data_IF_572274795632
#
_entry.id   IF_572274795632
#
_cell.length_a   1.000
_cell.length_b   1.000
_cell.length_c   1.000
_cell.angle_alpha   90.00
_cell.angle_beta   90.00
_cell.angle_gamma   90.00
#
_symmetry.space_group_name_H-M   'P 1'
#
loop_
_entity.id
_entity.type
_entity.pdbx_description
1 polymer ?
#
# COMPACT_ATOMS: atom_id res chain seq x y z
N UNK A 1 -17.07 45.46 -9.46
CA UNK A 1 -17.79 44.59 -9.88
C UNK A 1 -17.22 43.56 -9.62
N UNK A 2 -17.49 42.70 -8.34
CA UNK A 2 -16.34 41.85 -8.54
C UNK A 2 -16.34 39.93 -9.07
N UNK A 3 -14.93 39.46 -9.29
CA UNK A 3 -14.89 38.30 -9.35
C UNK A 3 -15.24 37.24 -8.51
N UNK A 4 -16.15 36.49 -8.95
CA UNK A 4 -16.70 35.47 -8.19
C UNK A 4 -15.72 33.95 -8.31
N UNK A 5 -14.83 33.77 -7.95
CA UNK A 5 -14.45 32.49 -7.91
C UNK A 5 -15.32 31.00 -7.53
N UNK A 6 -15.36 30.18 -8.82
CA UNK A 6 -15.22 29.21 -8.46
C UNK A 6 -14.33 28.24 -8.58
N UNK A 7 -14.89 28.22 -7.00
CA UNK A 7 -14.20 26.85 -6.32
C UNK A 7 -14.15 25.81 -6.75
N UNK A 8 -13.16 25.05 -6.86
CA UNK A 8 -13.37 23.47 -7.46
C UNK A 8 -13.55 22.45 -6.43
N UNK A 9 -14.67 22.13 -6.52
CA UNK A 9 -15.26 21.18 -5.18
C UNK A 9 -14.36 19.85 -5.76
N UNK A 10 -13.35 19.69 -4.95
CA UNK A 10 -12.43 18.74 -4.55
C UNK A 10 -13.80 17.56 -4.55
N UNK A 11 -14.24 16.75 -5.18
CA UNK A 11 -15.19 14.89 -4.67
C UNK A 11 -13.85 14.41 -4.29
N UNK A 12 -13.49 14.06 -3.02
CA UNK A 12 -12.56 13.13 -2.76
C UNK A 12 -13.28 12.03 -3.14
N UNK A 13 -13.12 11.14 -3.93
CA UNK A 13 -13.20 10.16 -3.89
C UNK A 13 -12.93 9.42 -2.53
N UNK A 14 -13.87 9.54 -1.40
CA UNK A 14 -13.94 8.30 -0.47
C UNK A 14 -14.07 7.12 -1.15
N UNK A 15 -13.12 6.47 -0.71
CA UNK A 15 -12.87 5.58 -1.44
C UNK A 15 -13.73 4.46 -0.03
N UNK A 16 -15.27 3.67 -0.27
CA UNK A 16 -15.92 3.19 0.45
C UNK A 16 -14.62 2.32 1.43
N UNK A 17 -14.06 2.44 2.12
CA UNK A 17 -13.40 1.22 2.74
C UNK A 17 -14.52 0.33 2.55
N UNK A 18 -14.41 -0.87 2.58
CA UNK A 18 -15.57 -2.17 2.89
C UNK A 18 -15.43 -2.62 4.06
N UNK A 19 -16.21 -2.14 4.58
CA UNK A 19 -16.33 -2.54 5.88
C UNK A 19 -15.18 -4.20 6.45
N UNK A 20 -14.18 -4.21 6.38
CA UNK A 20 -13.41 -5.37 6.76
C UNK A 20 -13.31 -6.17 8.07
N UNK A 21 -14.14 -6.19 8.84
CA UNK A 21 -13.86 -7.10 9.90
C UNK A 21 -13.60 -8.53 9.89
N UNK A 22 -12.28 -8.87 10.73
CA UNK A 22 -11.58 -9.88 11.06
C UNK A 22 -12.59 -11.20 11.51
N UNK A 23 -12.80 -11.79 11.05
CA UNK A 23 -13.30 -13.04 12.25
C UNK A 23 -12.85 -13.30 13.02
N UNK A 24 -13.16 -13.85 14.24
CA UNK A 24 -12.86 -14.80 15.53
C UNK A 24 -11.69 -15.71 15.09
N UNK A 25 -10.79 -15.75 15.73
CA UNK A 25 -10.09 -16.65 15.59
C UNK A 25 -9.07 -16.84 14.00
N UNK A 26 -9.18 -15.78 13.36
CA UNK A 26 -8.35 -15.39 12.00
C UNK A 26 -6.92 -14.99 12.65
N UNK A 27 -6.25 -15.69 11.27
CA UNK A 27 -4.70 -15.39 11.62
C UNK A 27 -5.02 -14.32 10.76
N UNK A 28 -4.07 -13.18 11.39
CA UNK A 28 -4.09 -12.14 10.81
C UNK A 28 -2.72 -11.53 11.06
N UNK A 29 -2.16 -10.13 10.01
CA UNK A 29 -0.90 -9.41 10.04
C UNK A 29 -2.03 -8.32 10.25
N UNK A 30 -1.01 -7.45 11.09
CA UNK A 30 -1.79 -5.81 11.31
C UNK A 30 -0.33 -4.90 11.19
N UNK A 31 -0.36 -3.77 10.67
CA UNK A 31 0.58 -2.68 10.52
C UNK A 31 -0.09 -1.50 11.62
N UNK A 32 1.37 -1.14 12.37
CA UNK A 32 0.71 0.23 13.23
C UNK A 32 1.80 0.72 13.64
N UNK A 33 1.35 1.88 14.92
CA UNK A 33 2.63 1.64 16.15
C UNK A 33 2.09 1.06 17.09
N UNK A 34 3.26 0.79 17.85
CA UNK A 34 3.07 0.04 19.23
C UNK A 34 2.85 0.90 19.89
N UNK A 35 1.78 1.01 20.83
CA UNK A 35 1.50 1.97 21.92
C UNK A 35 1.62 0.97 22.89
N UNK A 36 1.20 1.74 24.48
CA UNK A 36 1.07 1.47 25.91
C UNK A 36 0.41 2.13 26.29
N UNK A 37 -0.77 1.92 27.07
CA UNK A 37 -1.84 2.79 27.43
C UNK A 37 -2.39 2.12 29.47
N UNK A 38 -2.36 3.26 29.93
CA UNK A 38 -3.03 2.58 31.13
C UNK A 38 -4.62 3.44 31.03
N UNK A 39 -5.27 2.45 31.75
CA UNK A 39 -6.88 2.69 31.94
C UNK A 39 -7.36 2.20 33.06
N UNK A 40 -8.24 2.41 33.91
CA UNK A 40 -8.88 2.26 35.21
C UNK A 40 -9.40 0.98 34.87
N UNK A 41 -8.94 0.02 36.07
CA UNK A 41 -9.13 -1.34 36.43
C UNK A 41 -10.00 -1.55 37.42
N UNK A 42 -10.49 -2.34 38.11
CA UNK A 42 -11.46 -2.85 39.64
C UNK A 42 -11.16 -1.65 40.46
N UNK A 43 -11.52 -1.60 40.75
CA UNK A 43 -13.46 -2.07 41.44
C UNK A 43 -13.87 -1.34 40.23
N UNK A 44 -14.18 0.25 39.89
CA UNK A 44 -15.38 0.97 39.50
C UNK A 44 -14.94 0.67 37.88
N UNK A 45 -13.85 1.01 37.61
CA UNK A 45 -13.35 0.93 35.87
C UNK A 45 -13.32 2.56 35.80
N UNK A 46 -13.35 3.16 36.27
CA UNK A 46 -13.96 4.69 36.31
C UNK A 46 -12.73 5.59 36.45
N UNK A 47 -11.85 5.77 37.35
CA UNK A 47 -10.77 6.44 37.75
C UNK A 47 -9.57 5.89 38.72
N UNK A 48 -8.80 6.38 37.94
CA UNK A 48 -7.00 5.77 38.47
C UNK A 48 -6.91 6.52 39.45
N UNK A 49 -7.31 7.82 39.75
CA UNK A 49 -7.28 9.10 40.68
C UNK A 49 -8.06 9.03 42.61
N UNK A 50 -9.29 8.26 41.51
CA UNK A 50 -10.47 7.67 42.84
C UNK A 50 -10.16 6.54 43.79
N UNK A 51 -9.38 5.67 43.03
CA UNK A 51 -8.49 4.30 43.40
C UNK A 51 -8.78 3.02 42.68
N UNK A 52 -9.31 3.64 41.51
CA UNK A 52 -9.17 1.88 40.79
C UNK A 52 -7.97 1.93 40.32
N UNK A 53 -7.69 0.43 40.19
CA UNK A 53 -6.08 0.04 40.01
C UNK A 53 -5.41 0.72 38.68
N UNK A 54 -4.57 1.02 38.66
CA UNK A 54 -3.94 0.99 36.89
C UNK A 54 -3.84 -0.33 36.10
N UNK A 55 -4.33 -0.15 35.43
CA UNK A 55 -3.89 -1.20 34.34
C UNK A 55 -3.23 -0.65 32.92
N UNK A 56 -2.17 -1.60 32.98
CA UNK A 56 -1.37 -1.27 31.82
C UNK A 56 -0.80 -2.36 30.82
N UNK A 57 -1.67 -2.11 29.09
CA UNK A 57 -1.79 -2.97 28.20
C UNK A 57 -1.13 -2.01 27.12
N UNK A 58 -0.24 -3.24 26.25
CA UNK A 58 -0.11 -3.03 24.58
C UNK A 58 -0.89 -2.77 23.59
N UNK A 59 -0.95 -1.76 22.84
CA UNK A 59 -2.23 -1.70 21.48
C UNK A 59 -1.12 -1.70 20.41
N UNK A 60 -1.60 -2.19 19.25
CA UNK A 60 -1.53 -1.64 17.99
C UNK A 60 -1.85 -0.51 17.89
N UNK A 61 -2.09 0.51 17.25
CA UNK A 61 -2.55 1.49 16.65
C UNK A 61 -2.47 1.42 15.34
N UNK A 62 -3.53 1.23 14.47
CA UNK A 62 -3.38 0.63 13.08
C UNK A 62 -2.84 1.90 12.27
N UNK A 63 -2.06 1.34 11.50
CA UNK A 63 -2.23 2.42 9.73
C UNK A 63 -3.43 2.77 9.16
N UNK A 64 -4.39 2.03 8.91
CA UNK A 64 -5.32 1.52 8.56
C UNK A 64 -6.50 1.21 9.30
N UNK A 65 -7.22 1.81 9.81
CA UNK A 65 -8.65 1.60 10.65
C UNK A 65 -9.44 0.76 10.04
N UNK A 66 -10.17 -0.67 10.37
CA UNK A 66 -11.38 -1.36 9.85
C UNK A 66 -12.40 -1.24 10.48
N UNK A 67 -13.43 -1.61 9.71
CA UNK A 67 -14.89 -1.02 9.84
C UNK A 67 -15.23 -2.29 10.67
N UNK A 68 -16.41 -3.12 12.27
CA UNK A 68 -16.76 -3.93 12.17
C UNK A 68 -18.08 -3.37 12.84
N UNK A 69 -19.20 -4.71 12.26
CA UNK A 69 -20.02 -4.69 12.81
C UNK A 69 -20.60 -4.73 14.37
N UNK A 70 -21.28 -3.69 14.29
CA UNK A 70 -21.88 -3.75 16.11
C UNK A 70 -23.33 -3.52 16.16
N UNK A 71 -23.68 -3.71 17.33
CA UNK A 71 -25.10 -4.03 17.54
C UNK A 71 -25.55 -2.75 17.61
N UNK A 72 -25.28 -1.27 17.55
CA UNK A 72 -25.28 -0.29 17.24
C UNK A 72 -25.49 0.64 15.57
N UNK A 73 -24.61 -0.57 14.79
CA UNK A 73 -23.96 -0.26 14.03
C UNK A 73 -22.34 -0.29 13.48
N UNK A 74 -21.82 0.24 12.32
CA UNK A 74 -20.23 0.04 11.82
C UNK A 74 -19.55 0.80 13.25
N UNK A 75 -18.88 -0.15 13.76
CA UNK A 75 -17.84 0.59 14.43
C UNK A 75 -16.47 0.62 13.86
N UNK A 76 -15.89 2.07 14.27
CA UNK A 76 -14.18 1.97 13.78
C UNK A 76 -13.45 1.55 14.37
N UNK A 77 -12.44 0.37 14.03
CA UNK A 77 -11.63 0.45 15.29
C UNK A 77 -9.87 0.43 14.84
N UNK A 78 -9.41 1.43 15.24
CA UNK A 78 -8.40 2.37 15.18
C UNK A 78 -7.28 1.82 15.93
N UNK A 79 -7.72 0.69 16.95
CA UNK A 79 -6.72 0.21 17.88
C UNK A 79 -7.20 -1.18 18.34
N UNK A 80 -6.16 -1.95 18.41
CA UNK A 80 -5.60 -3.45 18.90
C UNK A 80 -5.82 -3.45 20.52
N UNK A 81 -6.36 -4.21 21.15
CA UNK A 81 -5.43 -4.27 22.54
C UNK A 81 -4.60 -5.94 22.00
N UNK A 82 -3.35 -5.95 22.44
CA UNK A 82 -2.45 -7.00 22.12
C UNK A 82 -3.12 -7.64 23.81
N UNK A 83 -2.93 -9.10 23.30
CA UNK A 83 -2.93 -10.41 23.94
C UNK A 83 -1.60 -11.29 23.97
N UNK A 84 -0.45 -11.15 24.97
CA UNK A 84 0.28 -12.11 25.09
C UNK A 84 0.20 -13.19 25.41
N UNK A 85 -0.35 -14.15 24.35
CA UNK A 85 0.06 -16.01 25.25
C UNK A 85 0.77 -15.99 25.98
N UNK A 86 0.51 -17.59 26.97
CA UNK A 86 1.62 -17.59 28.01
C UNK A 86 3.30 -17.45 27.21
N UNK A 87 4.14 -17.28 28.10
CA UNK A 87 5.77 -16.46 28.41
C UNK A 87 6.77 -16.62 27.21
N UNK A 88 6.21 -18.13 26.45
CA UNK A 88 6.88 -19.27 25.70
C UNK A 88 7.42 -18.86 24.48
N UNK A 89 6.84 -17.90 23.79
CA UNK A 89 6.78 -17.06 22.31
C UNK A 89 7.34 -15.54 22.35
N UNK A 90 7.01 -14.68 23.43
CA UNK A 90 7.05 -13.08 23.69
C UNK A 90 6.38 -12.63 24.80
N UNK A 91 7.03 -12.01 25.42
CA UNK A 91 6.95 -11.26 26.18
C UNK A 91 6.78 -9.95 26.59
N UNK A 92 6.37 -9.24 27.77
CA UNK A 92 6.57 -7.76 27.82
C UNK A 92 7.78 -7.39 27.45
N UNK A 93 8.86 -7.95 27.30
CA UNK A 93 10.29 -7.81 27.22
C UNK A 93 10.31 -7.28 25.94
N UNK A 94 9.92 -7.96 24.86
CA UNK A 94 10.24 -8.15 23.53
C UNK A 94 9.59 -6.60 22.90
N UNK A 95 8.65 -6.53 23.51
CA UNK A 95 7.34 -5.02 22.79
C UNK A 95 8.04 -4.33 23.71
N UNK A 96 8.62 -3.84 24.91
CA UNK A 96 9.32 -2.58 24.84
C UNK A 96 10.14 -1.98 24.17
N UNK A 97 11.52 -1.98 23.92
CA UNK A 97 12.36 -1.96 22.77
C UNK A 97 11.34 -1.28 21.53
N UNK A 98 10.31 -1.35 21.32
CA UNK A 98 9.60 -1.02 19.99
C UNK A 98 7.95 0.04 20.54
N UNK A 99 8.39 0.63 21.30
CA UNK A 99 7.29 1.20 21.89
C UNK A 99 7.43 2.73 21.32
N UNK A 100 6.26 3.43 20.59
CA UNK A 100 6.50 4.11 19.56
C UNK A 100 7.13 4.16 18.48
N UNK A 101 7.34 2.97 17.89
CA UNK A 101 7.85 2.29 16.42
C UNK A 101 6.41 1.65 16.07
N UNK A 102 6.94 1.77 13.96
CA UNK A 102 6.15 0.90 13.46
C UNK A 102 6.23 -0.03 13.39
N UNK A 103 5.73 -1.57 13.44
CA UNK A 103 5.75 -2.42 13.77
C UNK A 103 4.74 -3.29 12.98
N UNK A 104 4.69 -4.16 12.38
CA UNK A 104 3.52 -5.49 11.98
C UNK A 104 3.58 -6.82 12.48
N UNK A 105 2.59 -6.86 13.23
CA UNK A 105 2.16 -8.06 14.10
C UNK A 105 1.21 -8.78 13.68
N UNK A 106 1.91 -9.86 14.06
CA UNK A 106 0.76 -11.21 13.36
C UNK A 106 0.56 -12.01 14.94
N UNK A 107 -0.72 -12.15 14.52
CA UNK A 107 -1.27 -13.20 15.29
C UNK A 107 -2.99 -13.87 15.13
N UNK A 108 -3.64 -14.27 16.26
CA UNK A 108 -4.96 -14.70 16.01
C UNK A 108 -6.16 -13.70 16.49
N UNK A 109 -6.69 -13.03 15.73
CA UNK A 109 -8.44 -12.59 16.57
C UNK A 109 -8.65 -12.92 17.47
N UNK A 110 -9.21 -12.29 18.18
CA UNK A 110 -10.50 -12.60 19.05
C UNK A 110 -11.10 -11.68 19.70
N UNK A 111 -12.48 -11.74 19.76
CA UNK A 111 -13.54 -10.29 20.57
C UNK A 111 -13.31 -10.72 22.00
N UNK A 112 -13.59 -9.27 21.98
CA UNK A 112 -13.90 -8.68 23.79
C UNK A 112 -14.85 -9.81 24.24
N UNK A 113 -14.38 -10.00 25.64
CA UNK A 113 -15.03 -11.17 25.84
C UNK A 113 -15.01 -10.97 27.32
N UNK A 114 -14.53 -10.12 28.26
CA UNK A 114 -14.35 -9.44 29.48
C UNK A 114 -14.07 -8.11 30.06
N UNK A 115 -14.45 -7.94 30.91
CA UNK A 115 -14.27 -6.38 31.33
C UNK A 115 -12.67 -5.45 31.05
N UNK A 116 -11.95 -6.86 31.13
CA UNK A 116 -10.38 -5.98 30.65
C UNK A 116 -10.33 -6.33 29.00
N UNK A 117 -11.06 -6.54 28.14
CA UNK A 117 -10.90 -6.04 26.91
C UNK A 117 -11.26 -4.76 26.13
N UNK A 118 -10.49 -4.01 26.13
CA UNK A 118 -10.78 -2.81 26.09
C UNK A 118 -11.14 -2.65 24.88
N UNK A 119 -10.69 -3.02 23.72
CA UNK A 119 -11.31 -3.24 22.10
C UNK A 119 -12.05 -3.66 21.59
N UNK A 120 -13.30 -4.05 20.67
CA UNK A 120 -13.59 -4.57 20.22
C UNK A 120 -13.18 -6.19 19.59
N UNK A 121 -12.02 -5.50 18.74
CA UNK A 121 -10.55 -7.31 17.85
C UNK A 121 -9.85 -6.77 19.28
N UNK A 122 -9.41 -7.84 19.57
CA UNK A 122 -8.24 -8.02 20.24
C UNK A 122 -7.46 -9.03 19.70
N UNK A 123 -6.04 -8.78 19.52
CA UNK A 123 -5.05 -10.14 19.01
C UNK A 123 -4.01 -10.86 19.65
N UNK A 124 -3.91 -11.78 19.94
CA UNK A 124 -3.44 -13.14 20.35
C UNK A 124 -1.96 -13.40 19.65
N UNK A 125 -0.66 -12.47 20.03
CA UNK A 125 0.24 -12.22 19.85
C UNK A 125 1.26 -13.53 19.61
N UNK A 126 1.88 -13.41 18.02
CA UNK A 126 2.38 -14.63 17.84
C UNK A 126 3.51 -13.95 17.12
N UNK A 127 4.09 -12.64 16.55
CA UNK A 127 5.10 -12.39 16.17
C UNK A 127 4.85 -10.76 16.10
N UNK A 128 6.04 -9.82 16.20
CA UNK A 128 6.26 -8.38 16.06
C UNK A 128 7.48 -8.17 15.55
N UNK A 129 7.06 -7.18 14.39
CA UNK A 129 8.65 -7.60 13.55
C UNK A 129 8.47 -5.73 13.43
N UNK A 130 9.70 -5.32 13.71
CA UNK A 130 10.03 -3.84 13.18
C UNK A 130 9.85 -3.48 11.68
N UNK A 131 8.75 -2.29 11.59
CA UNK A 131 9.14 -2.21 10.34
C UNK A 131 10.20 -0.20 10.25
N UNK A 132 11.21 -0.17 9.01
CA UNK A 132 12.27 0.45 9.60
C UNK A 132 11.90 1.44 8.00
N UNK A 133 11.79 2.49 8.25
CA UNK A 133 11.96 3.87 7.11
C UNK A 133 13.26 3.45 6.92
N UNK A 134 13.36 4.22 5.35
CA UNK A 134 14.26 3.80 4.06
C UNK A 134 14.30 5.17 4.49
N UNK A 135 15.35 6.17 5.36
CA UNK A 135 16.12 7.24 5.47
C UNK A 135 17.43 7.65 4.82
N UNK A 136 18.11 7.10 5.36
CA UNK A 136 19.91 6.67 5.33
C UNK A 136 20.14 6.39 4.12
N UNK A 137 21.43 6.96 3.52
CA UNK A 137 22.11 6.35 2.32
C UNK A 137 22.12 4.93 2.28
N UNK A 138 22.60 3.86 3.17
CA UNK A 138 22.86 2.91 3.53
C UNK A 138 21.50 2.02 3.75
N UNK A 139 20.42 2.58 4.19
CA UNK A 139 18.85 1.91 4.32
C UNK A 139 18.83 2.23 2.74
N UNK A 140 19.04 3.14 1.93
CA UNK A 140 18.60 2.89 0.38
C UNK A 140 19.38 2.05 -0.55
N UNK A 141 20.30 2.19 0.20
CA UNK A 141 21.29 1.44 -0.80
C UNK A 141 21.28 -0.52 -0.45
N UNK A 142 20.53 -0.28 0.31
CA UNK A 142 20.33 -1.88 0.87
C UNK A 142 18.81 -2.49 0.36
N UNK A 143 18.03 -1.10 0.15
CA UNK A 143 16.56 -1.19 -0.47
C UNK A 143 16.81 -1.39 -2.13
N UNK A 144 17.64 -0.83 -2.16
CA UNK A 144 18.27 -1.22 -4.24
C UNK A 144 18.78 -2.33 -4.40
N UNK A 145 19.55 -2.72 -3.76
CA UNK A 145 20.48 -4.05 -3.86
C UNK A 145 19.68 -5.39 -3.23
N UNK A 146 18.26 -4.77 -3.04
CA UNK A 146 17.19 -5.88 -2.61
C UNK A 146 15.89 -5.71 -3.55
N UNK A 147 16.22 -4.92 -4.11
CA UNK A 147 14.94 -4.40 -5.52
C UNK A 147 15.50 -5.04 -6.65
N UNK A 148 16.96 -4.95 -6.67
CA UNK A 148 17.54 -5.62 -7.74
C UNK A 148 17.51 -7.18 -7.67
N UNK A 149 17.46 -7.95 -6.46
CA UNK A 149 16.96 -9.22 -6.52
C UNK A 149 15.71 -9.16 -7.00
N UNK A 150 14.80 -8.92 -6.25
CA UNK A 150 13.34 -8.65 -6.62
C UNK A 150 12.73 -8.53 -8.29
N UNK A 151 13.98 -7.80 -8.51
CA UNK A 151 13.44 -7.84 -10.75
C UNK A 151 14.16 -9.27 -10.99
N UNK A 152 15.05 -9.76 -10.03
CA UNK A 152 15.92 -11.12 -10.70
C UNK A 152 13.99 -12.07 -10.37
N UNK A 153 14.18 -12.10 -9.72
CA UNK A 153 13.01 -13.09 -9.15
C UNK A 153 11.89 -12.77 -10.08
N UNK A 154 11.88 -11.66 -10.79
CA UNK A 154 10.67 -11.32 -11.82
C UNK A 154 10.77 -11.65 -13.10
N UNK A 155 12.30 -11.54 -13.41
CA UNK A 155 12.63 -11.88 -14.99
C UNK A 155 13.07 -13.88 -14.78
N UNK A 156 13.08 -14.38 -14.07
CA UNK A 156 13.16 -15.77 -13.54
C UNK A 156 11.66 -16.46 -13.61
N UNK A 157 10.59 -15.70 -13.23
CA UNK A 157 9.23 -15.82 -12.97
C UNK A 157 9.22 -16.80 -11.44
N UNK A 158 10.04 -16.46 -10.57
CA UNK A 158 10.42 -17.26 -9.78
C UNK A 158 8.74 -17.16 -8.62
N UNK A 159 7.81 -17.41 -8.41
CA UNK A 159 7.04 -17.15 -7.52
C UNK A 159 7.15 -17.62 -6.34
N UNK A 160 7.91 -19.03 -5.47
CA UNK A 160 8.49 -18.38 -4.41
C UNK A 160 9.65 -17.57 -3.76
N UNK A 161 10.33 -17.23 -4.40
CA UNK A 161 11.11 -16.01 -4.29
C UNK A 161 10.34 -14.53 -4.07
N UNK A 162 9.72 -14.42 -4.92
CA UNK A 162 8.77 -13.17 -5.28
C UNK A 162 8.00 -13.04 -4.26
N UNK A 163 7.24 -14.18 -3.62
CA UNK A 163 6.35 -14.56 -2.50
C UNK A 163 6.74 -13.93 -1.34
N UNK A 164 7.81 -13.83 -1.13
CA UNK A 164 8.69 -13.84 0.38
C UNK A 164 8.49 -11.85 0.32
N UNK A 165 8.35 -11.04 -0.85
CA UNK A 165 8.64 -9.65 -0.57
C UNK A 165 7.57 -9.13 -0.51
N UNK A 166 6.58 -9.87 -0.45
CA UNK A 166 5.09 -9.34 0.21
C UNK A 166 4.74 -9.92 1.49
N UNK A 167 4.14 -8.89 2.05
CA UNK A 167 3.69 -8.54 3.65
C UNK A 167 2.27 -9.07 3.24
N UNK A 168 1.98 -10.10 3.70
CA UNK A 168 0.07 -10.44 3.37
C UNK A 168 -0.51 -10.00 5.02
N UNK A 169 -1.76 -9.44 4.76
CA UNK A 169 -2.49 -9.07 3.69
C UNK A 169 -1.32 -8.18 3.20
N UNK A 170 -1.99 -7.76 1.81
CA UNK A 170 -1.38 -6.62 1.55
C UNK A 170 -2.39 -5.75 1.15
N UNK A 171 -1.64 -3.96 1.91
CA UNK A 171 -2.69 -3.37 2.06
C UNK A 171 -2.97 -2.31 0.67
N UNK A 172 -4.01 -3.16 0.11
CA UNK A 172 -4.35 -2.85 -1.25
C UNK A 172 -5.24 -3.75 -1.85
N UNK A 173 -5.66 -4.06 -3.44
CA UNK A 173 -6.47 -4.75 -3.82
C UNK A 173 -5.53 -5.57 -4.63
N UNK A 174 -6.02 -6.85 -5.43
CA UNK A 174 -5.91 -7.70 -6.20
C UNK A 174 -5.57 -7.40 -7.69
N UNK A 175 -6.54 -6.20 -7.88
CA UNK A 175 -6.67 -5.27 -9.09
C UNK A 175 -5.88 -4.78 -9.44
N UNK A 176 -4.70 -4.09 -8.24
CA UNK A 176 -3.57 -3.25 -8.59
C UNK A 176 -2.28 -4.23 -9.10
N UNK A 177 -2.35 -5.40 -9.47
CA UNK A 177 -1.59 -6.75 -9.42
C UNK A 177 -2.26 -7.17 -10.87
N UNK A 178 -3.19 -7.14 -11.51
CA UNK A 178 -3.79 -8.16 -12.37
C UNK A 178 -4.72 -6.99 -13.11
N UNK A 179 -5.24 -7.38 -14.57
CA UNK A 179 -5.94 -6.09 -14.87
C UNK A 179 -7.70 -6.15 -14.55
N UNK A 180 -8.20 -5.07 -14.38
CA UNK A 180 -9.50 -5.19 -13.64
C UNK A 180 -10.65 -5.64 -14.10
N UNK A 181 -11.18 -6.95 -14.01
CA UNK A 181 -12.43 -7.46 -14.07
C UNK A 181 -13.28 -7.46 -13.25
N UNK A 182 -14.73 -7.11 -13.80
CA UNK A 182 -15.94 -6.52 -13.00
C UNK A 182 -16.54 -7.75 -12.51
N UNK A 183 -16.17 -8.81 -13.04
CA UNK A 183 -16.43 -10.09 -12.35
C UNK A 183 -16.01 -11.16 -10.94
N UNK A 184 -14.65 -10.30 -11.08
CA UNK A 184 -14.01 -10.31 -9.92
C UNK A 184 -14.47 -9.66 -8.49
N UNK A 185 -15.00 -10.19 -7.84
CA UNK A 185 -15.17 -9.76 -6.25
C UNK A 185 -13.94 -9.06 -5.82
N UNK A 186 -14.24 -7.77 -5.11
CA UNK A 186 -12.74 -6.82 -4.36
C UNK A 186 -12.74 -7.94 -2.99
N UNK A 187 -11.61 -8.49 -3.24
CA UNK A 187 -11.09 -9.72 -1.95
C UNK A 187 -9.85 -8.99 -1.42
N UNK A 188 -9.71 -9.13 -0.20
CA UNK A 188 -8.48 -8.81 0.44
C UNK A 188 -7.53 -9.54 -0.08
N UNK A 189 -5.99 -8.62 -0.60
CA UNK A 189 -4.96 -9.67 -1.00
C UNK A 189 -4.45 -10.22 -0.20
N UNK A 190 -4.85 -11.63 0.00
CA UNK A 190 -4.03 -12.18 1.10
C UNK A 190 -3.06 -13.18 0.24
N UNK A 191 -2.24 -13.84 1.00
CA UNK A 191 -1.45 -15.13 1.07
C UNK A 191 -2.04 -16.08 -0.07
N UNK A 192 -3.76 -16.37 0.36
CA UNK A 192 -3.93 -18.16 -0.40
C UNK A 192 -4.25 -17.26 -1.97
N UNK A 193 -4.47 -15.60 -2.29
CA UNK A 193 -5.05 -14.89 -3.24
C UNK A 193 -4.03 -14.64 -4.32
N UNK A 194 -2.89 -14.58 -3.38
CA UNK A 194 -1.63 -14.59 -4.36
C UNK A 194 -1.17 -16.13 -5.03
N UNK A 195 -1.33 -16.92 -4.11
CA UNK A 195 -0.80 -18.30 -4.54
C UNK A 195 -1.95 -18.95 -6.08
N UNK A 196 -3.25 -17.92 -5.94
CA UNK A 196 -4.39 -18.61 -6.57
C UNK A 196 -3.70 -17.75 -8.37
N UNK A 197 -3.22 -16.62 -7.78
CA UNK A 197 -3.26 -15.69 -8.97
C UNK A 197 -1.99 -15.36 -9.47
N UNK A 198 -0.82 -16.38 -9.21
CA UNK A 198 0.66 -15.78 -8.85
C UNK A 198 0.82 -15.53 -10.72
N UNK A 199 0.83 -16.58 -11.21
CA UNK A 199 1.02 -16.25 -13.04
C UNK A 199 0.56 -14.86 -13.21
N UNK A 200 -1.11 -14.14 -12.92
CA UNK A 200 -1.46 -13.22 -13.66
C UNK A 200 -0.83 -12.04 -12.82
N UNK A 201 -0.14 -12.23 -11.47
CA UNK A 201 0.45 -11.18 -10.49
C UNK A 201 2.11 -11.23 -11.38
N UNK A 202 2.89 -12.13 -11.96
CA UNK A 202 4.12 -11.88 -12.15
C UNK A 202 3.71 -11.23 -13.63
N UNK A 203 3.07 -11.40 -14.65
CA UNK A 203 2.68 -10.68 -15.57
C UNK A 203 2.52 -8.91 -15.35
N UNK A 204 1.76 -9.15 -14.58
CA UNK A 204 1.26 -7.57 -14.17
C UNK A 204 2.46 -6.81 -13.48
N UNK A 205 3.37 -7.42 -12.55
CA UNK A 205 4.64 -7.03 -12.04
C UNK A 205 5.67 -7.20 -13.25
N UNK A 206 5.61 -7.76 -14.65
CA UNK A 206 7.00 -8.06 -15.52
C UNK A 206 7.32 -6.60 -15.43
N UNK A 207 7.04 -5.52 -16.01
CA UNK A 207 7.35 -4.33 -16.46
C UNK A 207 8.01 -3.54 -15.36
N UNK A 208 8.03 -3.58 -13.97
CA UNK A 208 9.22 -3.49 -12.81
C UNK A 208 10.54 -3.77 -13.00
N UNK A 209 10.98 -5.41 -13.52
CA UNK A 209 12.30 -5.66 -14.28
C UNK A 209 12.93 -4.95 -15.23
N UNK A 210 11.88 -3.91 -15.76
CA UNK A 210 12.86 -3.22 -16.80
C UNK A 210 13.45 -1.57 -16.09
N UNK A 211 12.81 -1.67 -14.61
CA UNK A 211 13.37 -0.27 -14.22
C UNK A 211 14.57 -0.54 -13.45
N UNK A 212 15.83 0.47 -14.60
CA UNK A 212 17.39 0.88 -13.98
C UNK A 212 17.31 1.05 -12.87
N UNK A 213 18.44 1.17 -11.74
CA UNK A 213 18.89 0.88 -10.62
C UNK A 213 19.80 0.56 -10.52
N UNK A 214 20.50 1.84 -9.64
CA UNK A 214 22.23 1.53 -9.34
C UNK A 214 22.28 2.16 -7.87
N UNK A 215 22.51 1.11 -6.72
CA UNK A 215 22.67 1.28 -5.79
C UNK A 215 24.22 2.17 -4.72
N UNK A 216 25.01 2.51 -5.74
CA UNK A 216 25.93 3.43 -5.19
C UNK A 216 25.84 4.56 -5.51
N UNK A 217 24.86 5.23 -6.45
CA UNK A 217 24.60 6.30 -6.85
C UNK A 217 23.25 6.80 -6.17
N UNK A 218 22.79 5.59 -5.68
CA UNK A 218 21.59 5.73 -5.22
C UNK A 218 20.45 6.27 -6.27
N UNK A 219 20.28 5.94 -7.53
CA UNK A 219 19.66 6.57 -8.80
C UNK A 219 18.62 5.26 -9.00
N UNK A 220 17.62 5.40 -9.42
CA UNK A 220 16.48 4.89 -10.46
C UNK A 220 15.92 5.82 -11.16
N UNK A 221 16.12 4.99 -12.59
CA UNK A 221 16.05 5.37 -13.68
C UNK A 221 14.52 5.12 -14.31
N UNK A 222 13.89 6.01 -14.89
CA UNK A 222 12.69 5.71 -15.73
C UNK A 222 12.60 4.33 -16.86
N UNK A 223 11.62 3.51 -16.55
CA UNK A 223 11.76 2.84 -17.86
C UNK A 223 10.33 3.53 -19.09
N UNK A 224 10.77 3.72 -20.19
CA UNK A 224 9.62 4.32 -20.86
C UNK A 224 9.42 3.68 -22.11
N UNK A 225 8.43 3.24 -22.16
CA UNK A 225 7.98 2.47 -23.65
C UNK A 225 7.16 3.40 -24.26
N UNK A 226 7.94 4.58 -25.53
CA UNK A 226 6.91 5.67 -25.99
C UNK A 226 5.83 5.39 -27.41
N UNK A 227 5.42 5.13 -27.04
CA UNK A 227 3.73 5.24 -27.78
C UNK A 227 4.05 5.72 -29.53
N UNK A 228 4.56 7.01 -29.52
CA UNK A 228 5.17 7.22 -30.61
C UNK A 228 6.46 6.62 -31.01
N UNK A 229 6.41 6.66 -32.88
CA UNK A 229 7.53 5.97 -33.60
C UNK A 229 8.77 7.21 -33.51
N UNK A 230 9.77 6.96 -33.44
CA UNK A 230 11.07 7.90 -33.23
C UNK A 230 10.08 9.05 -34.33
N UNK A 231 10.42 8.93 -35.72
CA UNK A 231 9.81 9.77 -36.82
C UNK A 231 8.24 10.76 -36.00
N UNK A 232 7.58 10.19 -35.44
CA UNK A 232 6.30 10.98 -34.63
C UNK A 232 7.00 11.26 -34.44
N UNK A 233 7.74 11.41 -33.12
CA UNK A 233 7.91 12.10 -32.34
C UNK A 233 8.56 13.22 -32.71
N UNK A 234 9.45 13.25 -33.79
CA UNK A 234 9.81 14.60 -34.53
C UNK A 234 8.84 15.80 -34.83
N UNK A 235 7.46 15.77 -35.22
CA UNK A 235 6.77 16.03 -35.33
C UNK A 235 6.32 16.78 -34.16
N UNK A 236 5.62 18.19 -35.22
CA UNK A 236 5.28 19.37 -34.00
C UNK A 236 3.94 19.32 -33.77
N UNK A 237 3.62 19.03 -32.85
CA UNK A 237 1.70 18.56 -32.62
C UNK A 237 0.90 20.10 -32.24
N UNK A 238 0.34 20.12 -32.57
CA UNK A 238 -0.79 21.54 -31.75
C UNK A 238 -1.81 21.15 -31.12
N UNK A 239 -2.28 21.93 -30.30
CA UNK A 239 -3.64 20.99 -29.42
C UNK A 239 -5.07 21.66 -30.00
N UNK A 240 -5.89 21.06 -30.18
CA UNK A 240 -7.20 21.42 -30.91
C UNK A 240 -8.44 21.54 -29.89
N UNK A 241 -8.96 22.07 -30.02
CA UNK A 241 -10.66 22.95 -29.20
C UNK A 241 -11.09 21.67 -28.50
N UNK A 242 -10.98 20.79 -28.48
CA UNK A 242 -11.58 19.32 -28.21
C UNK A 242 -10.63 19.00 -27.46
N UNK A 243 -11.04 18.72 -26.04
CA UNK A 243 -10.21 17.88 -25.17
C UNK A 243 -9.87 16.22 -25.81
N UNK A 244 -8.32 16.11 -25.64
CA UNK A 244 -7.65 14.66 -26.22
C UNK A 244 -7.44 14.49 -27.72
N UNK A 245 -6.96 15.98 -27.88
CA UNK A 245 -7.19 15.92 -30.12
C UNK A 245 -5.81 16.86 -30.05
N UNK A 246 -5.02 16.54 -31.14
CA UNK A 246 -3.62 17.35 -31.54
C UNK A 246 -3.52 17.24 -32.87
N UNK A 247 -2.94 18.17 -33.62
CA UNK A 247 -2.51 18.04 -34.99
C UNK A 247 -1.52 18.11 -35.45
N UNK A 248 -1.18 18.07 -36.58
CA UNK A 248 0.87 18.06 -36.74
C UNK A 248 0.37 18.57 -38.49
N UNK A 249 1.27 19.11 -38.63
CA UNK A 249 1.17 19.93 -40.20
C UNK A 249 2.28 19.13 -40.84
N UNK A 250 2.38 18.44 -42.42
CA UNK A 250 2.77 17.72 -43.12
C UNK A 250 2.91 17.83 -44.48
N UNK A 251 3.62 18.36 -45.35
CA UNK A 251 3.48 18.70 -47.03
C UNK A 251 2.03 19.90 -46.98
N UNK A 252 1.96 20.65 -46.14
CA UNK A 252 0.97 21.58 -46.04
C UNK A 252 -0.37 20.88 -45.78
N UNK A 253 -0.68 19.85 -45.59
CA UNK A 253 -1.35 19.17 -44.91
C UNK A 253 -1.78 19.11 -43.42
N UNK A 254 -3.14 19.50 -42.70
CA UNK A 254 -3.30 18.70 -41.43
C UNK A 254 -3.79 17.90 -41.57
N UNK A 255 -3.43 17.05 -40.16
CA UNK A 255 -3.28 15.19 -39.92
C UNK A 255 -4.09 15.87 -38.16
N UNK A 256 -5.00 15.53 -38.54
CA UNK A 256 -5.35 14.98 -36.58
C UNK A 256 -5.04 13.92 -36.21
N UNK A 257 -4.53 13.94 -35.12
CA UNK A 257 -4.40 12.51 -33.84
C UNK A 257 -4.99 12.91 -32.60
N UNK A 258 -5.66 11.57 -32.23
CA UNK A 258 -5.58 11.55 -30.50
C UNK A 258 -4.66 11.50 -30.06
N UNK A 259 -4.12 11.65 -29.00
CA UNK A 259 -2.98 11.95 -28.29
C UNK A 259 -3.00 10.83 -27.53
N UNK A 260 -1.25 10.05 -27.06
CA UNK A 260 -1.16 9.39 -26.81
C UNK A 260 -0.39 9.23 -25.62
N UNK A 261 -0.64 8.09 -24.56
CA UNK A 261 -0.03 7.68 -23.40
C UNK A 261 1.52 7.22 -23.50
N UNK A 262 2.47 7.06 -23.14
CA UNK A 262 3.26 5.79 -22.99
C UNK A 262 3.22 5.10 -21.54
N UNK A 263 3.85 4.29 -21.99
CA UNK A 263 3.77 3.54 -20.67
C UNK A 263 5.22 3.06 -20.03
N UNK A 264 4.99 4.15 -18.84
CA UNK A 264 6.32 4.19 -17.65
C UNK A 264 6.00 3.77 -16.64
N UNK A 265 7.55 3.41 -16.14
CA UNK A 265 8.17 2.29 -14.88
C UNK A 265 8.76 3.64 -14.27
N UNK A 266 8.36 3.74 -12.87
CA UNK A 266 9.05 4.87 -12.22
C UNK A 266 9.36 4.29 -10.56
N UNK A 267 10.49 4.97 -10.31
CA UNK A 267 10.23 5.04 -8.68
C UNK A 267 11.47 5.78 -7.79
N UNK A 268 10.89 6.09 -6.79
CA UNK A 268 11.69 6.62 -5.68
C UNK A 268 11.71 6.65 -4.09
N UNK A 269 12.36 7.61 -3.34
CA UNK A 269 12.20 7.49 -2.37
C UNK A 269 11.19 8.20 -1.38
N UNK A 270 9.78 8.05 -1.29
CA UNK A 270 9.06 9.18 -0.44
C UNK A 270 8.92 8.90 0.70
N UNK A 271 8.10 9.46 1.67
CA UNK A 271 7.50 9.00 2.84
C UNK A 271 8.27 8.14 3.52
N UNK A 272 10.01 7.99 3.19
CA UNK A 272 10.36 7.04 3.85
C UNK A 272 10.33 5.87 3.19
N UNK A 273 9.65 5.39 2.17
CA UNK A 273 9.69 3.96 1.47
C UNK A 273 10.38 4.08 0.58
N UNK A 274 10.05 2.98 -0.26
CA UNK A 274 10.64 2.72 -2.01
C UNK A 274 9.43 2.46 -2.69
N UNK A 275 8.97 3.85 -2.76
CA UNK A 275 7.47 3.57 -4.21
C UNK A 275 8.03 3.00 -5.81
N UNK A 276 7.77 2.52 -6.02
CA UNK A 276 7.46 2.13 -7.76
C UNK A 276 6.00 2.20 -8.62
N UNK A 277 6.19 2.75 -9.27
CA UNK A 277 5.24 3.37 -9.94
C UNK A 277 5.22 2.55 -11.17
N UNK A 278 4.16 1.95 -11.69
CA UNK A 278 3.93 1.14 -13.59
C UNK A 278 2.14 2.13 -13.50
N UNK A 279 2.09 2.52 -15.04
CA UNK A 279 1.12 3.00 -15.62
C UNK A 279 0.65 1.82 -16.52
N UNK A 280 -1.11 1.71 -16.28
CA UNK A 280 -1.56 0.54 -16.62
C UNK A 280 -1.60 0.55 -17.70
N UNK A 281 -1.42 1.11 -19.24
CA UNK A 281 -0.81 1.40 -20.63
C UNK A 281 -1.27 1.99 -21.56
N UNK A 282 -0.34 1.97 -22.70
CA UNK A 282 -1.19 2.91 -23.39
C UNK A 282 -2.75 3.12 -23.83
N UNK A 283 -3.13 3.67 -23.12
CA UNK A 283 -4.46 4.09 -23.79
C UNK A 283 -4.05 4.91 -25.48
N UNK A 284 -5.03 4.04 -26.09
CA UNK A 284 -4.83 4.58 -27.79
C UNK A 284 -6.07 5.65 -28.14
N UNK A 285 -6.70 6.01 -27.07
CA UNK A 285 -7.28 7.02 -27.06
C UNK A 285 -7.81 8.59 -26.42
N UNK A 286 -6.50 8.74 -25.44
CA UNK A 286 -6.69 9.98 -24.56
C UNK A 286 -5.40 10.64 -24.29
N UNK A 287 -5.42 11.98 -24.38
CA UNK A 287 -4.46 12.49 -23.75
C UNK A 287 -4.63 13.31 -22.83
N UNK A 288 -4.23 13.74 -22.12
CA UNK A 288 -4.39 14.89 -21.48
C UNK A 288 -2.45 14.62 -20.18
N UNK A 289 -2.41 15.43 -19.20
CA UNK A 289 -0.68 15.53 -19.15
C UNK A 289 -1.00 13.93 -17.90
N UNK A 290 0.20 13.79 -17.87
CA UNK A 290 0.11 12.28 -17.12
C UNK A 290 -0.81 11.85 -15.94
N UNK A 291 -1.75 13.30 -15.48
CA UNK A 291 -3.22 12.97 -14.52
C UNK A 291 -4.31 12.21 -15.25
N UNK A 292 -3.87 12.22 -17.12
CA UNK A 292 -5.08 11.65 -17.61
C UNK A 292 -4.98 10.29 -18.94
N UNK A 293 -3.63 9.96 -18.04
CA UNK A 293 -3.65 8.83 -18.52
C UNK A 293 -4.71 7.47 -17.76
N UNK A 294 -4.77 6.45 -18.30
CA UNK A 294 -5.65 5.27 -17.58
C UNK A 294 -4.38 5.30 -16.18
N UNK A 295 -5.04 4.93 -15.26
CA UNK A 295 -4.35 4.74 -14.07
C UNK A 295 -2.80 4.42 -13.73
N UNK A 296 -1.84 5.07 -13.09
CA UNK A 296 -1.04 4.13 -11.82
C UNK A 296 -1.17 3.41 -10.83
N UNK A 297 -0.61 2.10 -10.81
CA UNK A 297 -0.46 1.33 -9.82
C UNK A 297 0.80 1.73 -8.96
N UNK A 298 0.93 1.54 -7.82
CA UNK A 298 1.97 2.30 -6.91
C UNK A 298 2.52 1.40 -6.09
N UNK A 299 3.41 0.62 -6.03
CA UNK A 299 3.18 0.01 -5.00
C UNK A 299 4.69 0.44 -3.93
N UNK A 300 4.15 0.50 -2.58
CA UNK A 300 5.08 0.42 -1.52
C UNK A 300 5.92 -0.09 -0.97
N UNK A 301 6.56 -0.04 -0.89
CA UNK A 301 7.95 -1.21 -0.03
C UNK A 301 8.65 -0.04 1.38
N UNK A 302 8.98 -1.01 2.26
CA UNK A 302 9.44 -0.55 3.42
C UNK A 302 10.08 -1.84 3.88
N UNK A 303 11.09 -1.62 4.83
CA UNK A 303 11.85 -2.38 5.58
C UNK A 303 11.68 -3.16 6.69
N UNK A 304 11.10 -4.57 6.53
CA UNK A 304 10.93 -5.25 7.49
C UNK A 304 11.80 -6.26 7.77
N UNK A 305 12.57 -5.57 9.41
CA UNK A 305 13.47 -6.89 9.97
C UNK A 305 14.89 -6.52 9.12
N UNK A 306 14.76 -5.65 8.20
CA UNK A 306 16.01 -5.11 7.85
C UNK A 306 15.60 -5.60 6.09
N UNK A 307 14.41 -6.44 5.58
CA UNK A 307 14.60 -6.99 4.42
C UNK A 307 13.33 -6.10 3.99
N UNK A 308 13.41 -5.59 2.38
CA UNK A 308 12.49 -5.70 1.96
C UNK A 308 11.25 -5.97 1.37
N UNK A 309 10.08 -5.26 1.52
CA UNK A 309 9.15 -5.79 1.65
C UNK A 309 7.64 -4.82 0.97
N UNK A 310 6.86 -5.07 -0.17
CA UNK A 310 5.87 -5.10 -0.44
C UNK A 310 5.15 -4.91 0.56
N UNK A 311 4.69 -3.63 1.58
CA UNK A 311 3.42 -3.78 2.29
C UNK A 311 2.05 -2.88 1.68
N UNK A 312 2.16 -2.45 0.81
CA UNK A 312 0.15 -1.82 0.28
C UNK A 312 0.99 -1.57 -1.50
N UNK A 313 -0.05 -1.36 -2.13
CA UNK A 313 -0.43 -1.07 -3.08
C UNK A 313 -1.58 0.00 -3.46
N UNK A 314 -1.87 0.91 -4.67
CA UNK A 314 -2.75 1.34 -5.05
C UNK A 314 -2.94 1.51 -5.88
N UNK A 315 -3.67 1.57 -7.34
CA UNK A 315 -3.92 1.76 -8.68
C UNK A 315 -4.87 3.44 -8.09
N UNK A 316 -4.80 4.27 -9.09
CA UNK A 316 -5.53 5.65 -9.07
C UNK A 316 -5.58 6.27 -10.64
N UNK A 317 -6.47 5.96 -11.30
CA UNK A 317 -7.21 6.17 -12.87
C UNK A 317 -8.75 6.33 -12.60
#
# INVERSE_FOLDING_TARGET
MNYCWLLAALFGVSCAAQAYCPDEDQQVTFQGTLIQKTLPGPPNYESIREGDEALTYDYLQLEQPFECGGDNGEVSVSEVQLILPDQDRIAYSDLAPRLGKEVLVSGKTMFAQSGRHFTPVLLILDDVNVVTSITTPEQKKSALLQWQQFQQALREKNVAALKRYFVFPVQGELFDFIPYDENHPMETFTEAVFDDNAGQIIAGLQKLARLDVNPQSLTINEYRINALSAKERQRRYFPQDQDGRFYYEENGQRHTVDGVCDTVVGGAFENDTLQISQGTLANRQLPGMSEMCDGASVYIFKLVEGKLRMTGSFTAG
#
